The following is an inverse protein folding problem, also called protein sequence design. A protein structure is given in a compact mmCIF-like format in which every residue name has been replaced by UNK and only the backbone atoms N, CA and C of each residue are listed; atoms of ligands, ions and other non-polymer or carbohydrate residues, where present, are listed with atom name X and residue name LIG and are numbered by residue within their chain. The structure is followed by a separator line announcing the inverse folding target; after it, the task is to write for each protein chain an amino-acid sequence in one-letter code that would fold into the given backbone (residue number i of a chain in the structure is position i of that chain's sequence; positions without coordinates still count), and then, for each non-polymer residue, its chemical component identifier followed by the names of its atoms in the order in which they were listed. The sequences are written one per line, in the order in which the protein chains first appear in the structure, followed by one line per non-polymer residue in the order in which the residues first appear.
data_IF_067348184842
#
_entry.id   IF_067348184842
#
_cell.length_a   1.000
_cell.length_b   1.000
_cell.length_c   1.000
_cell.angle_alpha   90.00
_cell.angle_beta   90.00
_cell.angle_gamma   90.00
#
_symmetry.space_group_name_H-M   'P 1'
#
loop_
_entity.id
_entity.type
_entity.pdbx_description
1 polymer ?
#
# COMPACT_ATOMS: atom_id res chain seq x y z
N UNK A 1 -13.67 4.59 15.95
CA UNK A 1 -13.86 5.76 15.10
C UNK A 1 -14.44 5.40 13.90
N UNK A 2 -15.01 6.25 12.83
CA UNK A 2 -15.11 6.08 11.93
C UNK A 2 -14.61 7.42 11.16
N UNK A 3 -14.09 7.49 9.78
CA UNK A 3 -13.23 8.18 9.10
C UNK A 3 -14.15 8.80 7.74
N UNK A 4 -14.18 10.09 7.20
CA UNK A 4 -14.82 10.70 6.53
C UNK A 4 -13.68 10.88 5.38
N UNK A 5 -13.67 11.09 4.67
CA UNK A 5 -12.29 11.09 3.93
C UNK A 5 -13.01 11.64 2.32
N UNK A 6 -12.89 13.18 1.97
CA UNK A 6 -12.88 14.15 1.09
C UNK A 6 -11.97 14.77 0.32
N UNK A 7 -11.95 14.24 -1.09
CA UNK A 7 -10.83 15.11 -2.28
C UNK A 7 -11.24 16.20 -3.00
N UNK A 8 -11.20 17.59 -2.52
CA UNK A 8 -11.33 18.72 -3.03
C UNK A 8 -10.66 18.94 -4.37
N UNK A 9 -11.30 19.57 -5.26
CA UNK A 9 -10.24 20.19 -5.88
C UNK A 9 -9.66 21.79 -5.71
N UNK A 10 -8.29 22.01 -4.91
CA UNK A 10 -8.23 23.36 -4.34
C UNK A 10 -8.01 24.09 -5.01
N UNK A 11 -8.26 24.41 -6.38
CA UNK A 11 -8.13 25.27 -7.28
C UNK A 11 -10.18 25.97 -7.03
N UNK A 12 -10.94 25.35 -6.90
CA UNK A 12 -12.13 25.63 -7.70
C UNK A 12 -13.04 25.10 -6.27
N UNK A 13 -12.67 24.78 -5.46
CA UNK A 13 -13.42 24.12 -4.17
C UNK A 13 -14.63 23.00 -4.38
N UNK A 14 -14.35 22.60 -5.91
CA UNK A 14 -15.21 21.39 -5.94
C UNK A 14 -14.51 20.52 -5.42
N UNK A 15 -15.67 19.29 -5.25
CA UNK A 15 -15.67 18.06 -3.97
C UNK A 15 -15.65 17.20 -5.21
N UNK A 16 -14.49 16.25 -5.24
CA UNK A 16 -14.03 15.47 -6.59
C UNK A 16 -14.69 14.09 -6.09
N UNK A 17 -14.49 13.72 -4.89
CA UNK A 17 -14.46 12.65 -4.07
C UNK A 17 -14.99 12.42 -2.78
N UNK A 18 -16.17 12.18 -2.32
CA UNK A 18 -16.15 12.07 -0.47
C UNK A 18 -17.04 10.32 -0.40
N UNK A 19 -15.91 9.91 0.67
CA UNK A 19 -15.99 8.44 1.57
C UNK A 19 -16.46 8.85 2.88
N UNK A 20 -17.61 8.20 3.46
CA UNK A 20 -18.13 8.02 4.80
C UNK A 20 -17.77 6.98 5.60
N UNK A 21 -18.19 6.59 6.82
CA UNK A 21 -18.41 5.37 7.62
C UNK A 21 -17.12 4.77 7.21
N UNK A 22 -15.91 4.87 7.09
CA UNK A 22 -14.87 4.14 6.68
C UNK A 22 -14.07 3.93 7.90
N UNK A 23 -13.92 2.35 8.33
CA UNK A 23 -13.24 1.83 9.53
C UNK A 23 -11.90 2.52 8.95
N UNK A 24 -11.11 2.34 8.02
CA UNK A 24 -9.63 2.45 7.86
C UNK A 24 -9.83 2.67 6.28
N UNK A 25 -8.38 3.62 6.30
CA UNK A 25 -8.04 4.36 4.53
C UNK A 25 -7.00 3.97 4.56
N UNK A 26 -6.17 3.67 3.59
CA UNK A 26 -4.66 3.62 2.97
C UNK A 26 -4.78 4.74 1.49
N UNK A 27 -4.04 5.57 1.80
CA UNK A 27 -3.59 6.46 0.87
C UNK A 27 -2.56 6.44 0.46
N UNK A 28 -2.08 6.96 -0.87
CA UNK A 28 -0.91 7.47 -1.51
C UNK A 28 -1.29 8.45 -2.04
N UNK A 29 -0.19 9.74 -1.88
CA UNK A 29 0.03 11.18 -2.66
C UNK A 29 1.18 11.02 -3.38
N UNK A 30 0.91 11.65 -4.43
CA UNK A 30 2.10 12.61 -5.56
C UNK A 30 1.92 13.94 -5.24
N UNK A 31 3.25 14.55 -5.18
CA UNK A 31 3.70 15.90 -5.54
C UNK A 31 4.32 15.97 -6.69
N UNK A 32 4.11 16.84 -7.82
CA UNK A 32 5.32 16.94 -8.59
C UNK A 32 6.32 17.78 -8.30
N UNK A 33 7.43 17.83 -8.49
CA UNK A 33 8.44 18.81 -8.28
C UNK A 33 9.58 18.87 -9.61
N UNK A 34 10.12 19.99 -9.16
CA UNK A 34 11.07 20.20 -10.25
C UNK A 34 12.46 19.20 -10.57
N UNK A 35 12.22 18.21 -9.39
CA UNK A 35 13.56 17.38 -9.22
C UNK A 35 12.73 16.15 -9.74
N UNK A 36 11.44 16.02 -9.70
CA UNK A 36 10.57 14.19 -9.75
C UNK A 36 9.65 14.48 -8.76
N UNK A 37 8.92 13.38 -8.16
CA UNK A 37 8.15 13.13 -7.51
C UNK A 37 8.28 12.83 -6.21
N UNK A 38 7.64 13.58 -5.67
CA UNK A 38 7.32 13.11 -3.95
C UNK A 38 6.02 11.86 -3.67
N UNK A 39 6.64 11.01 -2.93
CA UNK A 39 5.99 9.96 -2.62
C UNK A 39 5.07 10.27 -1.06
N UNK A 40 4.06 10.04 -1.02
CA UNK A 40 4.17 9.75 0.89
C UNK A 40 2.62 8.90 0.81
N UNK A 41 2.71 7.61 1.65
CA UNK A 41 1.55 7.15 1.80
C UNK A 41 1.22 7.41 3.27
N UNK A 42 0.03 6.86 3.24
CA UNK A 42 -1.32 7.08 5.10
C UNK A 42 -1.73 6.31 5.50
N UNK A 43 -1.67 5.67 6.37
CA UNK A 43 -2.66 5.01 6.91
C UNK A 43 -3.32 4.81 8.00
N UNK A 44 -5.07 5.05 8.27
CA UNK A 44 -5.40 5.26 8.91
C UNK A 44 -6.53 4.58 9.94
N UNK A 45 -6.67 3.96 10.79
CA UNK A 45 -7.87 3.69 11.28
C UNK A 45 -7.97 2.44 12.57
N UNK A 46 -8.97 1.77 13.39
CA UNK A 46 -8.49 1.50 14.15
C UNK A 46 -9.02 -0.59 13.94
N UNK A 47 -8.50 -1.30 14.59
CA UNK A 47 -8.27 -2.98 14.71
C UNK A 47 -8.12 -3.47 13.16
N UNK A 48 -7.22 -3.09 12.25
CA UNK A 48 -6.85 -3.34 10.77
C UNK A 48 -6.01 -4.62 11.10
N UNK A 49 -6.92 -5.58 10.75
CA UNK A 49 -6.02 -7.03 10.83
C UNK A 49 -5.31 -7.08 9.36
N UNK A 50 -4.05 -8.36 9.48
CA UNK A 50 -3.53 -8.47 8.16
C UNK A 50 -4.35 -9.36 7.26
N UNK A 51 -5.37 -9.33 7.13
CA UNK A 51 -6.32 -9.53 6.29
C UNK A 51 -7.03 -8.36 5.31
N UNK A 52 -6.78 -7.12 6.66
CA UNK A 52 -7.44 -5.88 5.95
C UNK A 52 -6.19 -5.17 4.98
N UNK A 53 -5.10 -5.28 5.37
CA UNK A 53 -4.02 -5.08 4.82
C UNK A 53 -4.13 -5.82 3.23
N UNK A 54 -4.11 -6.95 3.25
CA UNK A 54 -4.24 -7.83 2.04
C UNK A 54 -4.86 -7.39 1.03
N UNK A 55 -6.17 -7.33 1.84
CA UNK A 55 -7.44 -7.22 0.85
C UNK A 55 -7.27 -5.82 0.51
N UNK A 56 -6.80 -4.69 1.21
CA UNK A 56 -6.46 -3.67 0.51
C UNK A 56 -5.51 -3.65 -0.60
N UNK A 57 -4.77 -4.20 -0.45
CA UNK A 57 -3.14 -4.35 -1.67
C UNK A 57 -4.08 -4.98 -2.57
N UNK A 58 -4.76 -6.15 -3.08
CA UNK A 58 -5.35 -6.52 -3.60
C UNK A 58 -5.86 -5.82 -4.69
N UNK A 59 -7.04 -4.72 -3.73
CA UNK A 59 -8.37 -3.55 -4.25
C UNK A 59 -7.25 -2.70 -5.10
N UNK A 60 -6.33 -2.22 -4.76
CA UNK A 60 -5.28 -1.45 -5.70
C UNK A 60 -4.56 -2.31 -6.82
N UNK A 61 -4.41 -3.66 -6.83
CA UNK A 61 -3.75 -4.33 -8.10
C UNK A 61 -5.11 -5.08 -9.24
N UNK A 62 -6.04 -4.59 -8.63
CA UNK A 62 -7.26 -5.14 -9.28
C UNK A 62 -7.64 -3.44 -10.05
N UNK A 63 -6.97 -2.46 -9.04
CA UNK A 63 -7.46 -1.41 -9.92
C UNK A 63 -6.26 -0.85 -10.93
N UNK A 64 -4.85 -1.41 -10.66
CA UNK A 64 -4.18 -1.02 -11.48
C UNK A 64 -4.45 -1.81 -12.84
N UNK A 65 -4.66 -2.97 -12.81
CA UNK A 65 -4.92 -4.02 -13.67
C UNK A 65 -5.76 -3.47 -14.71
N UNK A 66 -6.95 -2.93 -14.41
CA UNK A 66 -8.13 -2.73 -14.78
C UNK A 66 -8.12 -1.32 -15.46
N UNK A 67 -7.21 -0.40 -15.18
CA UNK A 67 -7.03 1.18 -15.33
C UNK A 67 -5.87 0.82 -16.82
N UNK A 68 -4.92 0.19 -16.19
CA UNK A 68 -3.44 0.18 -17.49
C UNK A 68 -3.73 -1.06 -17.99
N UNK A 69 -4.59 -1.91 -18.46
CA UNK A 69 -4.29 -2.90 -19.58
C UNK A 69 -3.78 -2.63 -20.68
N UNK A 70 -4.74 -1.52 -21.13
CA UNK A 70 -4.63 -0.67 -22.62
C UNK A 70 -3.17 -0.16 -22.78
N UNK A 71 -2.74 -0.47 -21.80
CA UNK A 71 -1.30 0.34 -21.97
C UNK A 71 -0.22 -0.06 -21.24
N UNK A 72 0.11 -0.72 -22.82
CA UNK A 72 1.29 -1.64 -22.47
C UNK A 72 2.67 -0.85 -22.02
N UNK A 73 2.65 0.25 -22.40
CA UNK A 73 4.28 0.96 -21.46
C UNK A 73 4.42 1.13 -20.11
N UNK A 74 3.23 1.20 -19.66
CA UNK A 74 2.72 1.60 -18.01
C UNK A 74 2.70 0.44 -17.74
N UNK A 75 2.02 -0.61 -18.15
CA UNK A 75 1.85 -2.19 -17.70
C UNK A 75 3.56 -2.61 -17.21
N UNK A 76 4.10 -2.41 -18.58
CA UNK A 76 5.61 -2.54 -18.30
C UNK A 76 5.75 -2.27 -17.32
N UNK A 77 6.16 -0.80 -17.20
CA UNK A 77 7.12 -0.27 -15.84
C UNK A 77 6.27 -0.27 -14.52
N UNK A 78 5.13 -0.36 -14.19
CA UNK A 78 4.50 -0.98 -13.40
C UNK A 78 4.47 -2.62 -12.89
N UNK A 79 4.56 -3.28 -13.72
CA UNK A 79 5.79 -4.98 -13.34
C UNK A 79 6.74 -4.54 -12.97
N UNK A 80 7.91 -4.32 -13.65
CA UNK A 80 8.77 -3.80 -13.26
C UNK A 80 9.27 -3.60 -11.92
N UNK A 81 8.65 -2.50 -11.68
CA UNK A 81 8.63 -1.97 -9.97
C UNK A 81 7.86 -2.69 -8.82
N UNK A 82 6.80 -3.71 -9.85
CA UNK A 82 6.64 -4.43 -8.33
C UNK A 82 7.25 -6.35 -8.27
N UNK A 83 7.59 -6.32 -9.19
CA UNK A 83 9.40 -7.59 -9.18
C UNK A 83 10.11 -6.64 -8.22
N UNK A 84 10.65 -5.70 -8.49
CA UNK A 84 11.39 -5.24 -7.41
C UNK A 84 11.11 -5.15 -6.19
N UNK A 85 10.08 -4.74 -5.68
CA UNK A 85 9.40 -4.52 -4.37
C UNK A 85 8.88 -5.96 -3.90
N UNK A 86 8.47 -7.01 -4.56
CA UNK A 86 8.16 -8.23 -4.17
C UNK A 86 9.46 -8.97 -4.11
N UNK A 87 10.78 -8.33 -5.02
CA UNK A 87 12.09 -9.21 -4.41
C UNK A 87 12.58 -8.95 -2.75
N UNK A 88 12.36 -7.32 -2.27
CA UNK A 88 12.78 -7.03 -1.22
C UNK A 88 11.68 -7.68 -0.20
N UNK A 89 10.52 -7.69 -0.57
CA UNK A 89 9.69 -8.75 0.58
C UNK A 89 10.20 -9.84 1.16
N UNK A 90 10.57 -10.52 -0.11
CA UNK A 90 11.14 -12.20 -0.15
C UNK A 90 12.23 -11.85 0.75
N UNK A 91 13.16 -11.17 0.51
CA UNK A 91 14.42 -10.69 1.17
C UNK A 91 14.64 -10.92 2.45
N UNK A 92 13.59 -9.92 3.19
CA UNK A 92 12.94 -9.22 4.42
C UNK A 92 12.79 -10.66 4.86
N UNK A 93 11.64 -11.34 4.57
CA UNK A 93 11.06 -12.49 4.93
C UNK A 93 12.05 -13.52 5.20
N UNK A 94 13.06 -13.64 4.43
CA UNK A 94 14.35 -14.65 4.77
C UNK A 94 15.10 -14.24 5.93
N UNK A 95 15.30 -13.23 6.04
CA UNK A 95 16.22 -12.40 7.32
C UNK A 95 15.33 -12.82 8.12
N UNK A 96 13.90 -12.58 8.40
CA UNK A 96 13.34 -12.77 9.73
C UNK A 96 12.66 -14.04 10.22
N UNK A 97 13.48 -15.09 8.88
CA UNK A 97 12.71 -16.81 8.88
C UNK A 97 13.23 -16.85 10.51
N UNK A 98 12.22 -17.78 11.39
CA UNK A 98 12.47 -18.04 12.78
C UNK A 98 14.04 -19.46 13.10
N UNK A 99 14.20 -19.14 13.95
CA UNK A 99 15.20 -20.57 14.15
C UNK A 99 16.67 -20.28 13.78
N UNK A 100 16.55 -18.95 13.08
CA UNK A 100 17.82 -18.30 12.04
C UNK A 100 18.37 -17.10 13.58
N UNK A 101 18.57 -17.48 14.33
CA UNK A 101 18.76 -16.01 15.19
C UNK A 101 17.13 -15.70 15.40
N UNK A 102 17.32 -16.36 15.65
CA UNK A 102 15.74 -16.23 16.21
C UNK A 102 15.82 -16.45 17.36
N UNK A 103 16.41 -16.53 17.55
CA UNK A 103 15.34 -16.47 18.14
C UNK A 103 14.99 -16.56 18.72
N UNK A 104 15.09 -16.73 18.64
CA UNK A 104 13.99 -16.31 18.77
C UNK A 104 13.29 -16.54 19.09
N UNK A 105 14.30 -16.41 18.98
CA UNK A 105 13.28 -16.60 19.23
C UNK A 105 12.26 -16.88 19.35
N UNK A 106 13.24 -17.26 19.53
CA UNK A 106 12.03 -17.42 20.17
C UNK A 106 11.30 -17.44 20.47
N UNK A 107 12.11 -17.56 20.40
CA UNK A 107 11.33 -18.17 20.99
C UNK A 107 10.26 -17.19 20.71
N UNK A 108 10.74 -17.88 21.05
CA UNK A 108 9.76 -18.11 20.57
C UNK A 108 9.10 -18.06 20.28
N UNK A 109 9.83 -18.00 20.04
CA UNK A 109 9.00 -18.74 20.23
C UNK A 109 8.46 -18.51 19.41
N UNK A 110 9.24 -18.95 19.94
CA UNK A 110 8.78 -19.87 19.89
C UNK A 110 7.88 -19.65 19.20
N UNK A 111 9.20 -19.95 19.19
CA UNK A 111 8.03 -20.14 19.19
C UNK A 111 7.79 -19.70 18.78
N UNK A 112 8.68 -20.10 18.63
CA UNK A 112 8.28 -20.05 18.39
C UNK A 112 7.97 -19.87 18.37
#
# INVERSE_FOLDING_TARGET
MKLKLTMTNAETGEVLHEETDLNFAMMCFGRKTEEGIDFQSVTRGENMTAADFAHCLDGVDNAVEKNLRDNKAVCTAYTLVKLGVLEKIVAVSAEARPGEGTADAKKEGEQG
#
